data_IF_845936198532
#
_entry.id   IF_845936198532
#
_cell.length_a   1.000
_cell.length_b   1.000
_cell.length_c   1.000
_cell.angle_alpha   90.00
_cell.angle_beta   90.00
_cell.angle_gamma   90.00
#
_symmetry.space_group_name_H-M   'P 1'
#
loop_
_entity.id
_entity.type
_entity.pdbx_description
1 polymer ?
#
# COMPACT_ATOMS: atom_id res chain seq x y z
N UNK A 1 36.77 9.11 -36.34
CA UNK A 1 35.81 7.89 -35.84
C UNK A 1 35.12 8.30 -35.43
N UNK A 2 33.86 8.50 -35.36
CA UNK A 2 32.84 8.78 -33.78
C UNK A 2 32.64 7.28 -33.30
N UNK A 3 33.20 7.62 -32.25
CA UNK A 3 32.86 5.79 -31.49
C UNK A 3 31.80 5.69 -30.80
N UNK A 4 30.49 5.47 -31.42
CA UNK A 4 29.44 4.99 -31.18
C UNK A 4 29.09 4.02 -30.28
N UNK A 5 28.87 4.67 -29.05
CA UNK A 5 29.30 3.37 -27.56
C UNK A 5 27.57 2.98 -27.71
N UNK A 6 28.03 1.68 -28.37
CA UNK A 6 26.73 0.47 -28.19
C UNK A 6 25.50 0.81 -27.28
N UNK A 7 24.34 0.87 -27.36
CA UNK A 7 23.66 1.19 -26.05
C UNK A 7 24.10 0.57 -24.71
N UNK A 8 24.56 0.77 -23.80
CA UNK A 8 25.04 -0.07 -22.67
C UNK A 8 23.81 -0.89 -22.02
N UNK A 9 23.90 -2.62 -22.01
CA UNK A 9 22.81 -2.77 -21.77
C UNK A 9 21.99 -2.94 -20.40
N UNK A 10 20.62 -2.73 -20.19
CA UNK A 10 20.45 -1.76 -19.00
C UNK A 10 20.46 -2.63 -17.80
N UNK A 11 20.73 -3.86 -17.70
CA UNK A 11 20.85 -4.79 -16.77
C UNK A 11 22.20 -5.20 -16.79
N UNK A 12 22.96 -4.99 -17.48
CA UNK A 12 24.48 -5.21 -17.73
C UNK A 12 25.70 -4.20 -16.56
N UNK A 13 24.54 -3.51 -15.78
CA UNK A 13 24.73 -2.51 -14.51
C UNK A 13 25.10 -3.35 -13.17
N UNK A 14 26.37 -3.05 -12.23
CA UNK A 14 25.69 -3.28 -10.94
C UNK A 14 24.08 -3.29 -10.63
N UNK A 15 23.70 -2.14 -10.34
CA UNK A 15 22.08 -1.63 -9.95
C UNK A 15 21.46 -2.22 -11.32
N UNK A 16 21.46 -1.93 -12.68
CA UNK A 16 20.72 -2.70 -13.03
C UNK A 16 20.45 -4.49 -12.99
N UNK A 17 21.61 -4.75 -12.95
CA UNK A 17 21.36 -6.66 -13.05
C UNK A 17 20.46 -6.89 -11.36
N UNK A 18 20.49 -6.03 -10.24
CA UNK A 18 20.06 -6.12 -9.06
C UNK A 18 18.27 -5.70 -9.28
N UNK A 19 18.15 -4.56 -10.12
CA UNK A 19 16.87 -3.97 -10.26
C UNK A 19 16.17 -5.59 -11.02
N UNK A 20 16.80 -5.97 -12.07
CA UNK A 20 15.86 -7.32 -13.02
C UNK A 20 15.98 -8.63 -12.11
N UNK A 21 16.54 -8.94 -11.09
CA UNK A 21 17.03 -9.96 -9.68
C UNK A 21 15.57 -9.54 -9.18
N UNK A 22 15.60 -8.24 -8.43
CA UNK A 22 14.38 -8.04 -7.46
C UNK A 22 13.23 -7.86 -7.93
N UNK A 23 13.24 -7.94 -9.67
CA UNK A 23 11.75 -8.07 -10.25
C UNK A 23 11.52 -9.13 -11.08
N UNK A 24 11.89 -10.22 -10.62
CA UNK A 24 11.66 -11.38 -11.71
C UNK A 24 10.36 -11.33 -11.53
N UNK A 25 9.13 -11.78 -12.36
CA UNK A 25 7.77 -12.83 -12.20
C UNK A 25 7.65 -13.77 -11.49
N UNK A 26 8.93 -14.94 -11.78
CA UNK A 26 8.95 -16.10 -10.59
C UNK A 26 9.12 -15.58 -9.05
N UNK A 27 9.29 -14.59 -8.79
CA UNK A 27 9.30 -14.17 -6.79
C UNK A 27 7.71 -14.19 -6.36
N UNK A 28 7.22 -14.54 -5.72
CA UNK A 28 5.95 -14.69 -5.00
C UNK A 28 6.00 -13.15 -4.25
N UNK A 29 6.97 -12.53 -3.49
CA UNK A 29 6.69 -10.95 -3.04
C UNK A 29 7.67 -9.79 -2.88
N UNK A 30 7.72 -9.07 -2.47
CA UNK A 30 8.89 -8.09 -2.31
C UNK A 30 10.08 -8.52 -1.90
N UNK A 31 10.82 -8.28 -2.10
CA UNK A 31 12.59 -8.76 -1.12
C UNK A 31 12.86 -7.59 -0.30
N UNK A 32 12.16 -6.48 0.48
CA UNK A 32 12.39 -5.54 0.71
C UNK A 32 13.88 -5.13 1.02
N UNK A 33 14.68 -6.24 1.53
CA UNK A 33 16.19 -6.19 2.24
C UNK A 33 16.78 -5.91 0.87
N UNK A 34 16.04 -6.68 -0.42
CA UNK A 34 17.23 -5.94 -1.91
C UNK A 34 16.80 -4.91 -2.38
N UNK A 35 15.41 -4.66 -2.11
CA UNK A 35 15.15 -2.74 -1.88
C UNK A 35 16.10 -2.12 -1.78
N UNK A 36 16.02 -2.26 -0.56
CA UNK A 36 16.87 -1.07 0.14
C UNK A 36 18.31 -1.32 -0.18
N UNK A 37 19.02 -2.54 -0.65
CA UNK A 37 20.10 -2.72 -1.22
C UNK A 37 20.62 -1.48 -2.23
N UNK A 38 19.38 -1.79 -3.37
CA UNK A 38 19.29 -1.07 -4.19
C UNK A 38 19.64 0.09 -4.41
N UNK A 39 18.67 0.74 -3.36
CA UNK A 39 18.59 2.17 -3.05
C UNK A 39 20.03 2.71 -2.32
N UNK A 40 20.89 2.03 -1.67
CA UNK A 40 21.86 2.17 -1.19
C UNK A 40 22.86 2.39 -2.32
N UNK A 41 23.15 1.47 -3.15
CA UNK A 41 23.80 1.48 -4.08
C UNK A 41 23.76 2.31 -4.94
N UNK A 42 22.16 2.65 -5.32
CA UNK A 42 22.20 3.85 -6.31
C UNK A 42 22.52 5.48 -5.83
N UNK A 43 22.11 5.67 -4.43
CA UNK A 43 22.76 6.75 -3.50
C UNK A 43 24.19 6.56 -3.51
N UNK A 44 25.07 5.80 -3.16
CA UNK A 44 26.58 5.37 -3.51
C UNK A 44 26.99 5.75 -4.41
N UNK A 45 26.60 5.34 -5.58
CA UNK A 45 27.48 5.87 -6.77
C UNK A 45 27.11 7.12 -7.62
N UNK A 46 28.09 7.42 -8.34
CA UNK A 46 27.52 8.61 -9.06
C UNK A 46 26.33 8.18 -10.25
N UNK A 47 27.03 7.03 -11.41
CA UNK A 47 25.86 6.60 -12.24
C UNK A 47 24.99 5.57 -11.87
N UNK A 48 24.86 5.33 -10.88
CA UNK A 48 23.49 4.70 -10.17
C UNK A 48 22.38 5.28 -10.11
N UNK A 49 21.75 6.65 -10.46
CA UNK A 49 20.74 7.05 -10.96
C UNK A 49 20.02 7.00 -12.02
N UNK A 50 21.03 6.72 -12.73
CA UNK A 50 21.01 6.89 -14.11
C UNK A 50 20.86 5.46 -14.64
N UNK A 51 21.49 4.46 -14.63
CA UNK A 51 21.51 2.88 -14.47
C UNK A 51 19.95 2.21 -13.85
N UNK A 52 19.82 2.67 -12.72
CA UNK A 52 18.55 2.16 -12.18
C UNK A 52 17.42 2.83 -12.92
N UNK A 53 16.72 4.34 -13.68
CA UNK A 53 16.42 4.42 -13.97
C UNK A 53 16.35 3.94 -15.36
N UNK A 54 16.98 3.66 -15.90
CA UNK A 54 17.57 2.82 -17.36
C UNK A 54 16.55 1.16 -17.42
N UNK A 55 17.14 0.90 -16.24
CA UNK A 55 16.76 -0.90 -15.99
C UNK A 55 15.44 -0.67 -15.73
N UNK A 56 14.69 0.05 -14.75
CA UNK A 56 13.47 0.21 -14.56
C UNK A 56 12.55 0.61 -15.63
N UNK A 57 12.91 1.54 -16.51
CA UNK A 57 12.56 1.87 -18.16
C UNK A 57 12.61 0.85 -18.57
N UNK A 58 13.23 -0.30 -18.68
CA UNK A 58 13.51 -1.43 -19.62
C UNK A 58 12.46 -2.60 -18.96
N UNK A 59 12.24 -2.41 -17.72
CA UNK A 59 11.30 -3.37 -16.79
C UNK A 59 9.54 -3.44 -17.01
N UNK A 60 9.61 -2.28 -17.50
CA UNK A 60 8.23 -1.33 -17.49
C UNK A 60 7.79 -1.41 -19.21
N UNK A 61 9.16 -1.68 -19.83
CA UNK A 61 8.66 -1.41 -21.29
C UNK A 61 8.03 -2.15 -21.97
N UNK A 62 7.12 -2.32 -22.81
CA UNK A 62 6.18 -3.54 -23.35
C UNK A 62 6.20 -4.56 -22.12
N UNK A 63 6.03 -4.70 -20.80
CA UNK A 63 5.87 -5.68 -20.44
C UNK A 63 4.58 -5.81 -19.78
N UNK A 64 3.57 -7.26 -19.88
CA UNK A 64 2.97 -7.54 -19.52
C UNK A 64 2.46 -8.48 -18.16
N UNK A 65 3.50 -8.86 -18.05
CA UNK A 65 3.75 -9.81 -16.62
C UNK A 65 3.46 -8.38 -14.99
N UNK A 66 2.11 -9.15 -15.05
CA UNK A 66 1.34 -8.28 -13.87
C UNK A 66 2.35 -8.13 -12.43
N UNK A 67 2.68 -9.45 -12.25
CA UNK A 67 3.85 -9.95 -11.32
C UNK A 67 4.86 -8.67 -11.15
N UNK A 68 5.71 -8.97 -12.41
CA UNK A 68 6.99 -8.30 -12.57
C UNK A 68 6.57 -6.56 -12.75
N UNK A 69 5.40 -6.13 -13.40
CA UNK A 69 5.06 -4.64 -12.68
C UNK A 69 4.78 -4.46 -11.51
N UNK A 70 4.18 -5.14 -10.89
CA UNK A 70 3.88 -5.05 -9.40
C UNK A 70 4.89 -4.95 -8.79
N UNK A 71 5.91 -5.74 -8.63
CA UNK A 71 7.33 -5.79 -8.10
C UNK A 71 8.15 -4.41 -8.37
N UNK A 72 8.02 -3.93 -9.53
CA UNK A 72 8.56 -3.10 -10.29
C UNK A 72 8.37 -1.56 -9.60
N UNK A 73 6.94 -1.55 -9.67
CA UNK A 73 6.23 -0.66 -8.86
C UNK A 73 6.37 -0.59 -7.62
N UNK A 74 6.73 -1.44 -6.46
CA UNK A 74 7.30 -1.61 -5.46
C UNK A 74 8.57 -0.99 -5.15
N UNK A 75 8.50 -1.36 -6.25
CA UNK A 75 10.79 -1.03 -6.03
C UNK A 75 10.81 0.38 -6.33
N UNK A 76 10.15 0.96 -7.18
CA UNK A 76 10.07 2.24 -7.65
C UNK A 76 9.49 3.22 -6.53
N UNK A 77 8.90 2.87 -5.86
CA UNK A 77 8.05 3.25 -4.30
C UNK A 77 9.08 3.57 -3.68
N UNK A 78 9.51 2.66 -3.39
CA UNK A 78 10.88 2.59 -2.35
C UNK A 78 12.11 3.72 -2.71
N UNK A 79 12.35 3.48 -3.92
CA UNK A 79 13.47 4.33 -4.45
C UNK A 79 13.41 6.13 -4.38
N UNK A 80 11.97 6.24 -4.70
CA UNK A 80 11.39 7.75 -4.66
C UNK A 80 11.58 8.19 -3.18
N UNK A 81 11.57 7.05 -2.18
CA UNK A 81 11.27 7.75 -0.79
C UNK A 81 12.77 7.80 -0.04
N UNK A 82 13.96 6.83 -0.50
CA UNK A 82 14.85 7.06 -0.27
C UNK A 82 16.23 6.97 -0.98
N UNK A 83 15.79 7.81 -2.04
CA UNK A 83 17.34 8.12 -2.85
C UNK A 83 16.75 9.47 -2.85
N UNK A 84 17.77 10.25 -3.31
CA UNK A 84 17.75 11.69 -3.05
C UNK A 84 17.69 12.58 -4.71
N UNK A 85 17.59 14.17 -4.85
CA UNK A 85 16.92 14.54 -5.69
C UNK A 85 17.27 13.76 -7.42
N UNK A 86 18.56 13.49 -6.95
CA UNK A 86 19.24 12.75 -8.27
C UNK A 86 18.72 11.87 -9.24
N UNK A 87 18.01 10.92 -8.25
CA UNK A 87 17.36 9.97 -8.83
C UNK A 87 15.94 10.70 -8.91
N UNK A 88 15.23 11.16 -8.24
CA UNK A 88 14.02 12.01 -8.11
C UNK A 88 13.68 12.84 -9.68
N UNK A 89 14.88 13.36 -9.93
CA UNK A 89 15.02 14.41 -11.38
C UNK A 89 14.90 13.41 -12.32
N UNK A 90 15.37 12.62 -12.59
CA UNK A 90 15.02 11.75 -13.71
C UNK A 90 13.66 10.96 -13.67
N UNK A 91 13.47 10.66 -12.86
CA UNK A 91 12.24 9.69 -12.88
C UNK A 91 10.66 10.58 -12.82
N UNK A 92 11.11 11.97 -12.56
CA UNK A 92 9.29 12.63 -12.82
C UNK A 92 9.58 13.43 -14.29
N UNK A 93 10.52 13.22 -14.97
CA UNK A 93 10.74 13.69 -16.71
C UNK A 93 9.63 12.93 -17.04
N UNK A 94 8.80 13.49 -18.40
CA UNK A 94 7.88 13.42 -19.25
C UNK A 94 8.11 11.68 -19.83
N UNK A 95 9.49 11.50 -20.11
CA UNK A 95 9.84 10.33 -20.83
C UNK A 95 9.40 8.60 -19.88
N UNK A 96 9.92 9.53 -18.44
CA UNK A 96 9.57 8.51 -17.47
C UNK A 96 7.99 7.94 -17.62
N UNK A 97 7.42 9.32 -16.75
CA UNK A 97 6.11 9.43 -16.11
C UNK A 97 5.07 8.94 -17.26
N UNK A 98 4.57 9.68 -18.73
CA UNK A 98 4.33 9.46 -19.68
C UNK A 98 4.42 8.01 -20.28
N UNK A 99 5.69 8.41 -20.83
CA UNK A 99 5.82 7.12 -21.55
C UNK A 99 6.19 5.34 -20.88
N UNK A 100 6.14 5.68 -19.70
CA UNK A 100 6.10 4.37 -18.71
C UNK A 100 5.30 3.96 -18.12
N UNK A 101 4.97 4.56 -17.39
CA UNK A 101 3.92 4.32 -16.15
C UNK A 101 2.50 4.94 -16.66
N UNK A 102 2.30 6.19 -17.39
CA UNK A 102 0.84 6.17 -18.10
C UNK A 102 0.89 4.81 -19.40
N UNK A 103 1.67 5.05 -19.80
CA UNK A 103 1.46 4.23 -20.69
C UNK A 103 0.65 2.89 -20.20
N UNK A 104 1.14 2.08 -19.42
CA UNK A 104 0.75 0.99 -18.87
C UNK A 104 -0.42 1.17 -18.13
N UNK A 105 -1.26 2.16 -18.25
CA UNK A 105 -2.71 2.60 -18.52
C UNK A 105 -3.53 2.41 -19.70
N UNK A 106 -2.94 1.97 -20.79
CA UNK A 106 -3.97 1.28 -21.54
C UNK A 106 -4.62 -0.16 -21.39
N UNK A 107 -5.50 -0.08 -21.85
CA UNK A 107 -6.06 -1.25 -22.06
C UNK A 107 -5.77 -2.55 -22.45
N UNK A 108 -4.71 -2.20 -23.22
CA UNK A 108 -3.90 -3.52 -23.65
C UNK A 108 -2.91 -4.29 -22.50
N UNK A 109 -3.05 -3.56 -21.59
CA UNK A 109 -1.73 -4.01 -20.65
C UNK A 109 -2.98 -4.83 -19.45
N UNK A 110 -4.21 -4.48 -19.63
CA UNK A 110 -5.15 -5.08 -18.83
C UNK A 110 -5.00 -5.17 -17.08
N UNK A 111 -3.82 -4.00 -16.43
CA UNK A 111 -3.63 -3.60 -15.19
C UNK A 111 -4.92 -3.96 -14.03
N UNK A 112 -4.31 -4.69 -13.04
CA UNK A 112 -5.39 -4.76 -12.01
C UNK A 112 -5.28 -3.03 -11.64
N UNK A 113 -6.55 -2.91 -10.75
CA UNK A 113 -6.55 -1.51 -10.31
C UNK A 113 -5.98 -1.02 -9.37
N UNK A 114 -5.52 -1.36 -8.33
CA UNK A 114 -4.99 -1.34 -7.45
C UNK A 114 -3.25 -0.86 -7.84
N UNK A 115 -2.78 -1.05 -8.96
CA UNK A 115 -1.80 -1.26 -9.81
C UNK A 115 -2.01 0.58 -10.72
N UNK A 116 -2.98 0.45 -10.94
CA UNK A 116 -3.61 1.40 -11.91
C UNK A 116 -3.76 2.73 -11.03
N UNK A 117 -4.27 2.33 -9.88
CA UNK A 117 -4.55 3.32 -8.76
C UNK A 117 -3.20 4.07 -8.45
N UNK A 118 -1.86 2.91 -8.29
CA UNK A 118 -1.05 3.32 -7.83
C UNK A 118 0.16 4.00 -8.79
N UNK A 119 0.17 3.60 -9.86
CA UNK A 119 0.55 4.50 -11.09
C UNK A 119 -0.22 6.23 -10.72
N UNK A 120 -1.74 5.96 -11.02
CA UNK A 120 -2.11 7.68 -10.62
C UNK A 120 -1.84 8.68 -9.50
N UNK A 121 -1.72 7.60 -8.27
CA UNK A 121 -1.02 8.51 -7.14
C UNK A 121 0.12 9.16 -7.11
N UNK A 122 1.46 8.11 -7.67
CA UNK A 122 2.92 8.22 -8.07
C UNK A 122 2.46 9.92 -8.82
N UNK A 123 1.73 9.92 -10.00
CA UNK A 123 1.71 11.29 -10.93
C UNK A 123 1.19 12.00 -9.86
N UNK A 124 0.15 12.14 -9.16
CA UNK A 124 -0.26 12.85 -8.34
C UNK A 124 0.34 13.70 -7.44
N UNK A 125 1.15 12.56 -6.58
CA UNK A 125 1.85 12.73 -5.62
C UNK A 125 2.99 13.62 -6.10
N UNK A 126 3.97 13.30 -7.11
CA UNK A 126 5.40 13.98 -7.81
C UNK A 126 5.05 15.27 -8.58
N UNK A 127 3.51 15.18 -9.12
CA UNK A 127 3.34 16.70 -9.39
C UNK A 127 2.99 17.43 -8.39
N UNK A 128 2.92 17.19 -6.99
CA UNK A 128 2.75 18.27 -6.04
C UNK A 128 4.13 18.98 -5.53
N UNK A 129 5.12 18.28 -6.06
CA UNK A 129 6.49 18.09 -5.58
C UNK A 129 6.98 17.98 -4.50
N UNK A 130 8.61 17.83 -3.92
CA UNK A 130 9.05 17.20 -2.91
C UNK A 130 9.30 18.38 -2.39
N UNK A 131 9.99 18.13 -0.70
CA UNK A 131 10.42 18.82 0.41
C UNK A 131 11.79 19.59 -0.11
N UNK A 132 12.46 18.95 -1.71
CA UNK A 132 13.82 19.46 -1.91
C UNK A 132 13.69 20.43 -3.41
N UNK A 133 14.95 20.96 -3.80
CA UNK A 133 15.19 21.94 -5.39
C UNK A 133 15.07 20.83 -6.63
N UNK A 134 13.87 19.60 -6.62
CA UNK A 134 13.17 19.24 -7.52
C UNK A 134 12.67 19.94 -8.87
N UNK A 135 13.02 19.53 -10.22
CA UNK A 135 11.97 20.39 -10.62
C UNK A 135 10.83 19.35 -11.32
N UNK A 136 9.92 19.92 -10.98
CA UNK A 136 8.34 18.82 -11.21
C UNK A 136 7.30 19.46 -11.95
N UNK A 137 8.16 20.29 -13.12
CA UNK A 137 6.84 20.88 -14.12
C UNK A 137 6.45 19.87 -15.20
N UNK A 138 7.55 19.13 -15.84
CA UNK A 138 7.11 17.98 -16.50
C UNK A 138 6.36 16.92 -15.97
N UNK A 139 6.06 16.02 -14.98
CA UNK A 139 5.24 15.55 -14.24
C UNK A 139 3.79 16.02 -13.92
N UNK A 140 4.14 17.59 -13.44
CA UNK A 140 2.65 18.22 -13.55
C UNK A 140 1.73 18.48 -14.72
N UNK A 141 2.81 18.58 -15.54
CA UNK A 141 2.23 18.51 -17.13
C UNK A 141 1.33 17.29 -17.63
N UNK A 142 2.20 16.08 -17.16
CA UNK A 142 1.40 14.76 -17.39
C UNK A 142 0.52 14.86 -16.56
N UNK A 143 0.46 15.07 -15.20
CA UNK A 143 -1.23 15.40 -14.27
C UNK A 143 -2.13 15.86 -14.97
N UNK A 144 -1.78 17.30 -15.38
CA UNK A 144 -2.61 18.15 -16.21
C UNK A 144 -3.09 17.71 -17.14
N UNK A 145 -2.72 17.03 -18.23
CA UNK A 145 -3.22 16.22 -19.30
C UNK A 145 -4.14 15.59 -19.39
N UNK A 146 -3.64 14.03 -17.74
CA UNK A 146 -4.82 13.38 -17.16
C UNK A 146 -6.08 13.73 -17.09
N UNK A 147 -6.09 14.68 -15.77
CA UNK A 147 -7.55 15.47 -15.43
C UNK A 147 -7.78 16.24 -16.52
N UNK A 148 -7.31 16.93 -17.58
CA UNK A 148 -7.91 17.04 -18.58
C UNK A 148 -8.70 16.37 -19.92
N UNK A 149 -8.12 14.48 -19.75
CA UNK A 149 -8.44 13.52 -20.19
C UNK A 149 -9.70 12.76 -19.36
N UNK A 150 -10.32 13.99 -18.26
CA UNK A 150 -11.19 13.03 -17.09
C UNK A 150 -10.86 12.01 -17.00
N UNK A 151 -9.36 11.73 -16.18
CA UNK A 151 -8.97 10.79 -15.23
C UNK A 151 -9.37 10.98 -14.13
N UNK A 152 -9.98 10.06 -13.27
CA UNK A 152 -9.82 10.36 -11.98
C UNK A 152 -8.82 10.20 -11.19
N UNK A 153 -8.52 10.83 -10.07
CA UNK A 153 -7.14 10.51 -9.47
C UNK A 153 -7.73 10.35 -7.57
N UNK A 154 -7.18 9.32 -7.38
CA UNK A 154 -7.21 8.74 -5.99
C UNK A 154 -7.68 10.32 -4.17
N UNK A 155 -8.62 9.77 -3.80
CA UNK A 155 -8.51 11.65 -3.21
C UNK A 155 -6.95 11.05 -1.86
N UNK A 156 -6.50 12.38 -1.71
CA UNK A 156 -6.06 12.12 -0.99
C UNK A 156 -5.93 12.77 0.09
N UNK A 157 -6.43 11.65 1.07
CA UNK A 157 -6.90 12.34 3.00
C UNK A 157 -5.12 12.38 3.01
N UNK A 158 -4.98 13.77 3.50
CA UNK A 158 -3.90 14.71 4.22
C UNK A 158 -4.56 15.28 5.26
N UNK A 159 -5.05 15.43 6.69
CA UNK A 159 -5.21 16.54 7.33
C UNK A 159 -5.23 17.85 7.10
N UNK A 160 -6.52 17.90 7.21
CA UNK A 160 -6.68 19.50 7.22
C UNK A 160 -8.03 19.39 8.71
N UNK A 161 -7.24 19.87 9.96
CA UNK A 161 -8.46 20.19 10.82
C UNK A 161 -9.32 21.22 10.53
N UNK A 162 -10.25 20.95 10.64
CA UNK A 162 -11.09 21.29 10.52
C UNK A 162 -11.87 22.80 11.49
N UNK A 163 -11.24 23.72 11.18
CA UNK A 163 -11.80 24.97 11.95
C UNK A 163 -14.04 25.06 11.87
N UNK A 164 -14.75 24.78 12.13
CA UNK A 164 -15.84 25.37 12.98
C UNK A 164 -16.24 26.69 11.36
N UNK A 165 -17.75 26.31 11.40
CA UNK A 165 -18.77 27.21 11.61
C UNK A 165 -20.34 26.84 10.57
N UNK A 166 -20.98 26.44 11.46
CA UNK A 166 -22.65 26.65 10.57
C UNK A 166 -22.91 27.93 10.39
N UNK A 167 -23.91 28.40 10.43
CA UNK A 167 -25.47 28.24 10.18
C UNK A 167 -26.18 28.12 9.03
N UNK A 168 -27.34 27.15 8.72
CA UNK A 168 -28.28 27.77 8.15
C UNK A 168 -29.28 28.52 8.11
N UNK A 169 -30.93 28.57 8.05
CA UNK A 169 -31.56 28.91 7.82
C UNK A 169 -32.80 28.54 6.69
N UNK A 170 -33.78 27.62 6.87
CA UNK A 170 -34.93 27.06 6.36
C UNK A 170 -35.46 27.97 5.57
N UNK A 171 -36.54 28.08 4.64
CA UNK A 171 -38.37 28.12 4.37
C UNK A 171 -38.72 27.79 3.07
N UNK A 172 -39.81 26.41 3.34
CA UNK A 172 -41.01 26.42 2.21
C UNK A 172 -41.03 26.58 0.89
N UNK A 173 -41.70 26.02 -0.15
CA UNK A 173 -43.18 25.12 0.13
C UNK A 173 -43.47 24.48 -1.09
N UNK A 174 -44.49 23.60 -1.08
CA UNK A 174 -44.79 22.47 -2.31
C UNK A 174 -45.50 23.40 -3.52
N UNK A 175 -46.65 22.28 -4.20
CA UNK A 175 -46.09 21.44 -5.18
C UNK A 175 -47.09 21.23 -6.48
N UNK A 176 -46.53 20.27 -7.66
CA UNK A 176 -47.37 19.59 -8.42
C UNK A 176 -47.66 20.40 -9.96
N UNK A 177 -47.57 19.37 -11.40
CA UNK A 177 -47.33 18.28 -11.69
C UNK A 177 -47.17 17.70 -13.17
N UNK A 178 -47.20 16.75 -13.77
CA UNK A 178 -47.34 16.52 -15.15
C UNK A 178 -46.53 17.32 -15.95
N UNK A 179 -46.02 16.06 -17.14
CA UNK A 179 -45.79 14.82 -17.39
C UNK A 179 -44.54 14.50 -18.49
N UNK A 180 -44.65 13.64 -19.18
CA UNK A 180 -43.20 13.10 -19.38
C UNK A 180 -42.45 12.88 -20.79
N UNK A 181 -41.04 12.99 -21.12
CA UNK A 181 -40.27 12.54 -22.60
C UNK A 181 -39.34 11.37 -22.21
N UNK A 182 -39.68 10.40 -23.15
CA UNK A 182 -39.45 9.20 -23.60
C UNK A 182 -38.09 8.84 -24.46
N UNK A 183 -37.65 8.14 -23.84
CA UNK A 183 -36.70 7.61 -24.87
C UNK A 183 -34.74 7.72 -24.75
N UNK A 184 -33.74 7.27 -24.41
CA UNK A 184 -33.25 5.84 -25.49
C UNK A 184 -32.94 5.09 -24.49
N UNK A 185 -32.74 3.65 -24.78
CA UNK A 185 -32.38 2.40 -24.40
C UNK A 185 -31.21 2.26 -24.92
N UNK A 186 -30.16 1.17 -24.02
CA UNK A 186 -28.94 0.57 -24.17
C UNK A 186 -29.19 -0.71 -23.73
N UNK A 187 -29.04 -1.72 -24.61
CA UNK A 187 -29.20 -3.40 -23.82
C UNK A 187 -28.45 -3.88 -23.17
N UNK A 188 -28.37 -3.98 -21.80
CA UNK A 188 -27.42 -4.69 -21.27
C UNK A 188 -27.94 -6.18 -20.96
N UNK A 189 -26.71 -7.07 -21.18
CA UNK A 189 -27.35 -8.55 -21.38
C UNK A 189 -28.24 -9.28 -19.87
N UNK A 190 -29.02 -9.73 -20.52
CA UNK A 190 -30.16 -10.80 -19.38
C UNK A 190 -29.57 -11.74 -18.90
N UNK A 191 -29.17 -11.54 -18.09
CA UNK A 191 -29.09 -12.70 -16.45
C UNK A 191 -30.29 -12.81 -15.95
N UNK A 192 -30.67 -13.89 -15.57
CA UNK A 192 -32.08 -13.98 -14.80
C UNK A 192 -32.15 -12.98 -13.41
N UNK A 193 -32.69 -11.69 -13.38
CA UNK A 193 -33.03 -10.97 -12.66
C UNK A 193 -34.24 -11.91 -11.73
N UNK A 194 -34.51 -11.04 -10.48
CA UNK A 194 -34.80 -11.47 -9.23
C UNK A 194 -35.87 -10.52 -8.71
N UNK A 195 -37.47 -10.50 -8.89
CA UNK A 195 -37.97 -9.62 -8.35
C UNK A 195 -38.04 -9.89 -7.05
N UNK A 196 -37.81 -9.14 -5.89
CA UNK A 196 -37.53 -9.47 -4.51
C UNK A 196 -38.96 -9.37 -3.67
N UNK A 197 -39.57 -10.01 -3.03
CA UNK A 197 -40.68 -9.57 -2.46
C UNK A 197 -40.68 -8.56 -1.42
N UNK A 198 -41.57 -8.18 -1.13
CA UNK A 198 -41.48 -7.05 0.20
C UNK A 198 -40.96 -7.11 1.27
N UNK A 199 -41.21 -8.77 1.81
CA UNK A 199 -40.47 -9.26 3.15
C UNK A 199 -39.17 -9.50 2.89
N UNK A 200 -38.65 -9.82 1.38
CA UNK A 200 -37.73 -10.27 1.63
C UNK A 200 -36.43 -8.81 1.67
N UNK A 201 -36.90 -7.50 0.92
CA UNK A 201 -36.24 -6.62 1.24
C UNK A 201 -36.37 -6.01 2.59
N UNK A 202 -37.55 -5.91 3.06
CA UNK A 202 -37.45 -5.39 4.77
C UNK A 202 -36.09 -6.80 5.66
N UNK A 203 -36.28 -7.93 5.59
CA UNK A 203 -34.82 -8.95 5.89
C UNK A 203 -33.56 -8.60 5.34
N UNK A 204 -33.41 -7.83 4.12
CA UNK A 204 -32.01 -7.46 3.46
C UNK A 204 -31.64 -6.18 4.50
N UNK A 205 -33.00 -4.94 4.75
CA UNK A 205 -32.38 -4.15 5.20
C UNK A 205 -31.98 -4.03 6.93
N UNK A 206 -32.89 -5.31 7.82
CA UNK A 206 -32.02 -5.71 8.74
C UNK A 206 -30.35 -6.29 8.60
N UNK A 207 -30.22 -7.10 7.49
CA UNK A 207 -29.16 -7.49 7.42
C UNK A 207 -28.24 -6.25 7.12
N UNK A 208 -28.26 -5.12 6.39
CA UNK A 208 -28.13 -4.16 6.10
C UNK A 208 -27.16 -3.32 7.58
N UNK A 209 -28.28 -3.48 8.44
CA UNK A 209 -28.38 -2.50 9.36
C UNK A 209 -27.21 -3.18 10.26
N UNK A 210 -27.26 -4.77 10.08
CA UNK A 210 -26.28 -5.15 11.27
C UNK A 210 -24.72 -5.28 10.17
N UNK A 211 -24.86 -4.95 9.46
CA UNK A 211 -23.58 -4.72 8.63
C UNK A 211 -22.98 -3.40 9.38
N UNK A 212 -23.72 -2.15 9.16
CA UNK A 212 -23.75 -1.48 9.68
C UNK A 212 -22.78 -0.64 11.40
N UNK A 213 -23.47 -1.71 11.52
CA UNK A 213 -23.02 -2.03 12.96
C UNK A 213 -21.44 -2.37 13.59
N UNK A 214 -21.47 -3.43 12.20
CA UNK A 214 -20.95 -3.93 12.55
C UNK A 214 -19.78 -3.48 12.32
N UNK A 215 -19.88 -2.49 10.82
CA UNK A 215 -18.64 -1.64 10.46
C UNK A 215 -18.16 -0.91 11.44
N UNK A 216 -19.16 -0.18 12.28
CA UNK A 216 -19.13 1.53 13.52
C UNK A 216 -18.01 0.59 14.78
N UNK A 217 -18.26 -0.88 15.35
CA UNK A 217 -17.60 -1.43 16.39
C UNK A 217 -16.51 -1.82 15.38
N UNK A 218 -16.08 -1.99 14.53
CA UNK A 218 -15.13 -2.38 13.92
C UNK A 218 -13.86 -1.65 13.63
N UNK A 219 -14.60 -0.41 13.33
CA UNK A 219 -14.05 0.96 12.88
C UNK A 219 -13.37 1.68 14.60
N UNK A 220 -14.11 1.28 15.30
CA UNK A 220 -13.72 1.82 16.61
C UNK A 220 -12.51 0.99 17.56
N UNK A 221 -12.62 -0.35 16.94
CA UNK A 221 -11.54 -1.11 17.77
C UNK A 221 -10.05 -0.76 17.26
N UNK A 222 -10.07 -0.55 15.82
CA UNK A 222 -8.96 0.40 14.90
C UNK A 222 -8.50 1.04 15.15
N UNK A 223 -9.51 2.09 15.46
CA UNK A 223 -8.91 3.61 16.38
C UNK A 223 -8.57 3.53 17.71
N UNK A 224 -8.73 2.86 18.15
CA UNK A 224 -8.33 2.31 19.45
C UNK A 224 -7.47 1.86 19.71
N UNK A 225 -6.99 0.44 19.19
CA UNK A 225 -5.85 -0.27 19.78
C UNK A 225 -4.40 0.40 18.36
N UNK A 226 -3.41 0.35 19.20
CA UNK A 226 -2.24 0.89 18.78
C UNK A 226 -1.05 -0.53 18.28
N UNK A 227 -0.56 -0.88 17.27
CA UNK A 227 0.45 -1.64 17.14
C UNK A 227 1.40 -2.23 18.21
N UNK A 228 1.45 -2.83 19.08
CA UNK A 228 2.51 -3.34 19.86
C UNK A 228 1.69 -3.23 21.39
N UNK A 229 0.44 -2.61 21.34
CA UNK A 229 -0.31 -2.33 22.84
C UNK A 229 -1.50 -2.29 22.79
N UNK A 230 -1.80 -3.90 21.86
CA UNK A 230 -3.07 -4.19 22.07
C UNK A 230 -3.75 -4.81 22.71
N UNK A 231 -5.31 -4.39 23.01
CA UNK A 231 -6.21 -5.26 23.46
C UNK A 231 -6.45 -6.55 23.26
N UNK A 232 -6.19 -7.91 24.03
CA UNK A 232 -6.35 -8.97 23.07
C UNK A 232 -7.69 -9.41 23.21
N UNK A 233 -8.77 -9.23 23.36
CA UNK A 233 -10.37 -9.30 23.61
C UNK A 233 -10.64 -8.51 22.27
N UNK A 234 -10.50 -7.09 21.68
CA UNK A 234 -10.35 -6.52 20.79
C UNK A 234 -10.08 -7.08 19.49
N UNK A 235 -8.44 -7.30 19.89
CA UNK A 235 -8.43 -8.71 18.74
C UNK A 235 -9.18 -9.93 18.24
N UNK A 236 -9.68 -10.39 19.16
CA UNK A 236 -10.26 -11.38 18.86
C UNK A 236 -11.76 -10.92 18.35
N UNK A 237 -12.09 -10.18 19.12
CA UNK A 237 -13.48 -9.56 17.99
C UNK A 237 -13.18 -8.97 17.06
N UNK A 238 -12.44 -8.46 16.61
CA UNK A 238 -11.84 -7.68 15.32
C UNK A 238 -11.84 -9.00 14.38
N UNK A 239 -10.94 -9.76 14.75
CA UNK A 239 -10.73 -11.22 13.82
C UNK A 239 -12.05 -11.89 13.04
N UNK A 240 -13.37 -12.13 14.32
CA UNK A 240 -14.61 -12.28 14.23
C UNK A 240 -15.42 -11.45 13.30
N UNK A 241 -15.49 -10.07 13.57
CA UNK A 241 -15.84 -8.81 12.87
C UNK A 241 -15.10 -8.80 11.05
N UNK A 242 -13.76 -9.05 11.29
CA UNK A 242 -13.63 -9.31 9.70
C UNK A 242 -13.89 -10.69 8.83
N UNK A 243 -14.51 -11.36 9.33
CA UNK A 243 -15.18 -12.68 8.76
C UNK A 243 -16.38 -12.02 8.25
N UNK A 244 -17.14 -12.25 9.26
CA UNK A 244 -18.08 -11.48 9.29
C UNK A 244 -18.62 -10.38 8.12
N UNK A 245 -17.74 -9.01 8.12
CA UNK A 245 -17.96 -8.24 7.24
C UNK A 245 -17.67 -8.78 5.68
N UNK A 246 -16.69 -9.75 5.44
CA UNK A 246 -16.36 -10.27 4.13
C UNK A 246 -17.50 -11.40 3.34
N UNK A 247 -17.97 -12.03 4.71
CA UNK A 247 -19.47 -12.88 4.01
C UNK A 247 -20.56 -11.56 4.09
N UNK A 248 -20.49 -10.90 4.44
CA UNK A 248 -21.84 -9.70 4.02
C UNK A 248 -21.32 -8.96 2.75
N UNK A 249 -19.92 -8.98 2.37
CA UNK A 249 -19.52 -7.73 1.82
C UNK A 249 -19.65 -9.06 0.15
N UNK A 250 -19.25 -10.24 0.37
CA UNK A 250 -19.48 -11.24 -0.94
C UNK A 250 -20.98 -11.07 -1.16
N UNK A 251 -21.64 -11.45 -0.65
CA UNK A 251 -23.59 -11.52 -0.15
C UNK A 251 -24.07 -9.92 -1.24
N UNK A 252 -23.33 -9.09 -0.79
CA UNK A 252 -24.13 -7.50 -1.29
C UNK A 252 -23.64 -7.68 -2.65
N UNK A 253 -22.19 -7.72 -3.30
CA UNK A 253 -21.62 -7.90 -4.06
C UNK A 253 -22.74 -8.87 -5.02
N UNK A 254 -23.19 -10.15 -4.78
CA UNK A 254 -24.29 -11.06 -5.66
C UNK A 254 -25.13 -10.07 -5.68
N UNK A 255 -25.64 -9.33 -4.54
CA UNK A 255 -27.11 -8.62 -4.56
C UNK A 255 -27.18 -7.34 -5.59
N UNK A 256 -25.98 -6.90 -5.33
CA UNK A 256 -25.70 -5.91 -6.52
C UNK A 256 -25.77 -6.05 -7.61
N UNK A 257 -26.26 -7.09 -8.60
CA UNK A 257 -25.60 -8.08 -9.84
C UNK A 257 -27.62 -8.79 -10.38
N UNK A 258 -27.99 -8.73 -8.83
CA UNK A 258 -29.52 -9.13 -9.36
C UNK A 258 -30.30 -8.58 -8.88
N UNK A 259 -30.69 -7.79 -8.01
CA UNK A 259 -31.75 -6.75 -7.23
C UNK A 259 -31.62 -5.68 -8.67
N UNK A 260 -32.93 -5.11 -8.87
CA UNK A 260 -33.28 -4.01 -10.12
C UNK A 260 -34.23 -2.57 -8.95
N UNK A 261 -34.28 -2.89 -7.81
CA UNK A 261 -35.21 -1.79 -7.45
C UNK A 261 -33.45 -1.07 -6.29
N UNK A 262 -33.72 0.46 -6.99
CA UNK A 262 -32.75 1.46 -7.01
C UNK A 262 -32.96 2.02 -5.40
N UNK A 263 -33.66 1.84 -4.76
CA UNK A 263 -33.36 2.10 -3.30
C UNK A 263 -32.43 1.29 -2.61
N UNK A 264 -32.85 -0.33 -3.07
CA UNK A 264 -32.25 -1.06 -2.41
C UNK A 264 -30.70 -1.05 -2.72
N UNK A 265 -29.99 -0.58 -4.10
CA UNK A 265 -29.24 -0.80 -4.88
C UNK A 265 -28.09 0.32 -4.28
N UNK A 266 -28.73 1.53 -4.09
CA UNK A 266 -27.89 2.32 -3.68
C UNK A 266 -27.77 2.46 -1.77
N UNK A 267 -28.40 1.75 -1.30
CA UNK A 267 -28.30 1.34 0.00
C UNK A 267 -26.90 0.18 0.11
N UNK A 268 -27.36 -0.79 -0.77
CA UNK A 268 -26.03 -1.84 -0.99
C UNK A 268 -24.81 -1.51 -1.19
N UNK A 269 -24.90 -0.36 -1.99
CA UNK A 269 -23.10 0.30 -2.73
C UNK A 269 -23.15 0.99 -1.44
N UNK A 270 -23.99 2.02 -0.91
CA UNK A 270 -23.48 2.67 0.69
C UNK A 270 -22.97 1.75 1.54
N UNK A 271 -23.51 0.62 1.70
CA UNK A 271 -22.84 -0.34 2.84
C UNK A 271 -21.52 -1.42 2.81
N UNK A 272 -21.91 -1.34 1.06
CA UNK A 272 -20.29 -1.76 0.60
C UNK A 272 -19.09 -1.40 1.03
N UNK A 273 -19.32 0.03 0.30
CA UNK A 273 -18.31 1.09 0.39
C UNK A 273 -17.80 1.19 2.10
N UNK A 274 -18.72 1.53 2.80
CA UNK A 274 -18.46 1.18 3.84
C UNK A 274 -17.35 0.09 5.08
N UNK A 275 -18.10 -1.72 4.32
CA UNK A 275 -17.68 -2.58 4.70
C UNK A 275 -15.84 -2.44 3.72
N UNK A 276 -16.32 -2.18 2.55
CA UNK A 276 -14.45 -1.90 2.21
C UNK A 276 -13.43 -0.90 2.87
N UNK A 277 -14.03 0.11 3.34
CA UNK A 277 -13.28 1.28 4.33
C UNK A 277 -12.68 0.59 5.40
N UNK A 278 -13.28 -0.37 5.88
CA UNK A 278 -13.13 -0.62 7.22
C UNK A 278 -12.00 -2.24 7.37
N UNK A 279 -12.79 -2.99 6.35
CA UNK A 279 -11.64 -4.17 5.75
C UNK A 279 -10.57 -3.40 5.54
N UNK A 280 -10.15 -3.04 4.39
CA UNK A 280 -8.79 -1.86 4.11
C UNK A 280 -8.06 -1.52 5.60
N UNK A 281 -8.84 -0.70 6.31
CA UNK A 281 -8.67 -0.49 7.90
C UNK A 281 -8.03 -1.79 8.19
N UNK A 282 -8.50 -3.00 8.45
CA UNK A 282 -8.07 -3.85 9.36
C UNK A 282 -6.46 -4.67 8.73
N UNK A 283 -7.13 -4.98 7.30
CA UNK A 283 -5.21 -5.30 6.23
C UNK A 283 -4.06 -4.23 6.62
N UNK A 284 -4.58 -2.62 6.59
CA UNK A 284 -3.38 -2.00 6.96
C UNK A 284 -2.95 -2.02 8.73
N UNK A 285 -4.11 -2.34 9.39
CA UNK A 285 -3.59 -2.34 10.82
C UNK A 285 -2.80 -3.74 10.97
N UNK A 286 -2.97 -4.71 10.31
CA UNK A 286 -2.76 -6.14 10.83
C UNK A 286 -1.04 -6.33 9.72
N UNK A 287 -0.99 -5.07 8.49
CA UNK A 287 0.42 -5.52 7.65
C UNK A 287 1.12 -4.68 8.98
N UNK A 288 0.56 -3.41 9.66
CA UNK A 288 1.43 -2.45 10.57
C UNK A 288 1.78 -2.81 12.07
N UNK A 289 1.25 -4.08 12.50
CA UNK A 289 1.47 -4.89 14.01
C UNK A 289 2.44 -5.61 13.03
N UNK A 290 2.59 -6.45 11.79
CA UNK A 290 3.70 -7.58 11.72
C UNK A 290 4.80 -6.76 11.32
N UNK A 291 4.71 -5.57 10.93
CA UNK A 291 6.05 -4.44 11.04
C UNK A 291 6.57 -3.85 12.13
N UNK A 292 5.87 -3.47 13.28
CA UNK A 292 6.09 -3.42 14.56
C UNK A 292 6.53 -4.16 15.36
N UNK A 293 6.49 -5.59 15.07
CA UNK A 293 6.94 -6.76 15.91
C UNK A 293 8.57 -7.09 15.19
N UNK A 294 8.57 -7.15 14.25
CA UNK A 294 9.60 -7.44 13.10
C UNK A 294 10.52 -6.19 13.56
N UNK A 295 10.59 -4.87 13.31
CA UNK A 295 11.07 -4.04 14.35
C UNK A 295 11.68 -4.00 15.29
N UNK A 296 10.65 -4.36 16.47
CA UNK A 296 11.39 -4.86 17.55
C UNK A 296 11.86 -5.70 18.08
N UNK A 297 12.18 -7.01 16.87
CA UNK A 297 12.94 -8.13 17.10
C UNK A 297 14.05 -7.24 16.41
N UNK A 298 14.04 -6.85 15.11
CA UNK A 298 15.60 -6.44 14.43
C UNK A 298 16.25 -5.22 15.51
N UNK A 299 15.42 -4.52 16.58
CA UNK A 299 16.12 -3.97 17.42
C UNK A 299 16.57 -4.76 18.51
N UNK A 300 16.34 -5.34 19.18
CA UNK A 300 16.69 -6.72 20.23
C UNK A 300 17.67 -7.24 19.73
N UNK A 301 17.85 -7.75 18.36
CA UNK A 301 19.23 -8.12 17.94
C UNK A 301 20.04 -7.88 17.68
N UNK A 302 19.78 -6.21 17.10
CA UNK A 302 20.93 -5.02 17.47
C UNK A 302 21.71 -4.78 18.57
N UNK A 303 20.82 -4.64 19.69
CA UNK A 303 21.30 -4.27 21.15
C UNK A 303 21.76 -5.53 21.43
N UNK A 304 21.74 -6.61 21.29
CA UNK A 304 22.19 -8.15 21.68
C UNK A 304 23.65 -7.81 21.02
N UNK A 305 23.76 -7.64 19.77
CA UNK A 305 24.83 -7.75 18.69
C UNK A 305 25.74 -6.51 19.57
N UNK A 306 25.19 -5.39 19.69
CA UNK A 306 26.15 -4.12 20.32
C UNK A 306 26.65 -4.74 21.79
N UNK A 307 25.77 -5.10 22.66
CA UNK A 307 26.49 -6.24 23.97
C UNK A 307 27.41 -7.07 23.58
N UNK A 308 27.49 -8.13 22.71
CA UNK A 308 28.79 -8.81 22.36
C UNK A 308 29.80 -8.07 21.94
N UNK A 309 29.36 -7.09 21.66
CA UNK A 309 30.58 -6.57 20.85
C UNK A 309 31.67 -5.43 21.94
N UNK A 310 30.81 -4.96 23.01
CA UNK A 310 31.26 -4.40 23.97
C UNK A 310 32.00 -4.93 24.52
N UNK A 311 31.62 -6.35 24.84
CA UNK A 311 32.09 -7.58 25.65
C UNK A 311 34.04 -7.92 25.19
N UNK A 312 34.06 -7.30 24.10
CA UNK A 312 35.68 -7.15 23.84
C UNK A 312 35.58 -8.63 23.32
N UNK A 313 34.66 -9.80 23.12
CA UNK A 313 34.54 -10.83 21.99
C UNK A 313 34.82 -10.97 21.53
N UNK A 314 36.68 -11.52 20.60
CA UNK A 314 37.60 -11.49 19.58
C UNK A 314 36.82 -11.86 18.87
N UNK A 315 36.35 -11.63 17.26
CA UNK A 315 35.42 -12.02 16.23
C UNK A 315 36.01 -13.29 15.78
N UNK A 316 37.32 -13.93 15.74
CA UNK A 316 37.43 -15.74 16.03
C UNK A 316 36.87 -16.59 16.75
N UNK A 317 36.30 -16.43 18.27
CA UNK A 317 35.75 -17.08 18.89
C UNK A 317 34.30 -17.37 18.48
N UNK A 318 33.65 -16.44 17.94
CA UNK A 318 31.73 -16.64 17.55
C UNK A 318 32.05 -17.91 17.39
N UNK A 319 32.51 -18.26 15.88
CA UNK A 319 32.35 -19.61 15.77
C UNK A 319 32.92 -20.77 16.46
N UNK A 320 33.26 -20.74 17.43
CA UNK A 320 33.56 -21.53 18.12
C UNK A 320 32.71 -21.91 19.30
N UNK A 321 31.52 -21.22 19.37
CA UNK A 321 30.92 -21.16 20.61
C UNK A 321 29.18 -21.33 20.16
N UNK A 322 29.11 -22.83 19.15
CA UNK A 322 27.53 -23.46 19.12
C UNK A 322 26.83 -23.04 20.19
N UNK A 323 25.56 -23.28 19.57
CA UNK A 323 24.22 -22.88 20.33
C UNK A 323 24.28 -23.83 21.71
N UNK A 324 24.90 -25.14 22.07
CA UNK A 324 25.61 -25.52 23.09
C UNK A 324 25.67 -24.90 24.26
N UNK A 325 26.54 -24.21 24.18
CA UNK A 325 27.33 -23.23 25.00
C UNK A 325 26.63 -22.04 25.52
N UNK A 326 26.16 -21.27 24.84
CA UNK A 326 24.97 -20.14 24.99
C UNK A 326 23.98 -20.73 25.84
N UNK A 327 23.40 -22.06 25.71
CA UNK A 327 22.22 -22.58 26.38
C UNK A 327 23.05 -23.10 27.60
N UNK A 328 24.29 -23.21 27.98
CA UNK A 328 24.96 -23.60 29.54
C UNK A 328 25.57 -22.71 30.05
N UNK A 329 25.39 -21.43 29.61
CA UNK A 329 25.66 -20.11 30.01
C UNK A 329 23.97 -19.74 31.06
N UNK A 330 22.82 -19.80 30.23
CA UNK A 330 21.52 -19.35 30.76
C UNK A 330 21.35 -20.70 31.56
N UNK A 331 21.70 -21.90 31.95
CA UNK A 331 21.02 -22.60 33.07
C UNK A 331 21.83 -22.36 33.97
N UNK A 332 22.96 -21.84 33.94
CA UNK A 332 23.81 -21.86 35.60
C UNK A 332 23.41 -20.60 36.46
N UNK A 333 22.67 -21.12 37.80
CA UNK A 333 21.97 -20.08 38.69
C UNK A 333 22.91 -18.70 39.20
N UNK A 334 22.89 -17.80 38.69
CA UNK A 334 24.07 -16.75 38.89
C UNK A 334 24.66 -16.94 40.23
N UNK A 335 25.77 -17.49 40.43
CA UNK A 335 26.71 -17.42 41.70
C UNK A 335 26.66 -15.93 42.19
N UNK A 336 26.27 -16.10 43.54
CA UNK A 336 26.41 -14.94 44.21
C UNK A 336 28.21 -13.95 44.44
N UNK A 337 29.07 -15.04 43.84
CA UNK A 337 30.37 -14.37 43.93
C UNK A 337 30.30 -13.15 42.43
N UNK A 338 29.32 -12.69 41.42
CA UNK A 338 28.60 -11.87 40.81
C UNK A 338 27.91 -10.50 41.68
N UNK A 339 27.66 -10.58 42.61
CA UNK A 339 27.50 -9.56 43.36
C UNK A 339 28.45 -8.68 43.82
N UNK A 340 28.81 -9.63 44.36
CA UNK A 340 30.69 -8.77 45.25
C UNK A 340 31.11 -8.08 43.89
N UNK A 341 31.03 -8.03 42.89
CA UNK A 341 32.31 -7.61 42.01
C UNK A 341 31.69 -6.05 41.46
N UNK A 342 30.40 -6.06 41.62
CA UNK A 342 29.37 -4.73 41.61
C UNK A 342 29.38 -3.41 42.47
N UNK A 343 30.01 -4.31 43.64
CA UNK A 343 30.42 -3.09 45.29
C UNK A 343 32.12 -2.92 44.90
N UNK A 344 32.49 -3.21 43.81
CA UNK A 344 33.82 -2.95 43.79
C UNK A 344 34.39 -1.97 42.92
N UNK A 345 33.50 -1.15 41.98
CA UNK A 345 33.24 -0.41 40.54
C UNK A 345 32.75 0.51 40.80
N UNK A 346 31.85 0.96 42.06
CA UNK A 346 31.08 2.12 42.72
C UNK A 346 31.65 2.21 43.89
#
# INVERSE_FOLDING_TARGET
MAFGKAPRDAFGTAVGSLVERATLGSLQTEEWGQFLHICDLINATEEGPKDAVKALKKKLSKNCNHKEIRLTLSLLEMCMENCGPRFQSLVVKKDFCKDKLVKLLNPRYNLPIDMQEKILTFIMVWARGFQGMVDVSEVKEVYLELLKKGVEFPSSDTSSVGSKISPRPCAKSSPSPASPAKRSLLPLPTGPTLLLTPEQIGKLYSELDMAKINVRVMSSILKENVPGSENPDDMNLLQKLYKTCRMMQERIMELLVTVENEDVIVELIQVNEDLNNVLLGHERFSRNRVRFLENQRIQREREEMAYLHTLKIKPGLIHQFTHSWIQQLLQKPISPYLQLKHKAIV
#
